data_IF_660252496893
#
_entry.id   IF_660252496893
#
_cell.length_a   1.000
_cell.length_b   1.000
_cell.length_c   1.000
_cell.angle_alpha   90.00
_cell.angle_beta   90.00
_cell.angle_gamma   90.00
#
_symmetry.space_group_name_H-M   'P 1'
#
loop_
_entity.id
_entity.type
_entity.pdbx_description
1 polymer ?
#
# COMPACT_ATOMS: atom_id res chain seq x y z
N UNK A 1 -6.88 24.45 -2.90
CA UNK A 1 -7.22 22.96 -2.57
C UNK A 1 -7.16 22.36 -4.24
N UNK A 2 -6.01 21.52 -4.42
CA UNK A 2 -5.81 21.04 -5.92
C UNK A 2 -7.21 19.69 -5.95
N UNK A 3 -8.31 19.87 -6.88
CA UNK A 3 -8.63 18.72 -7.41
C UNK A 3 -8.12 17.63 -7.84
N UNK A 4 -7.83 16.61 -6.61
CA UNK A 4 -7.31 15.38 -6.28
C UNK A 4 -8.10 14.81 -7.93
N UNK A 5 -7.59 14.49 -8.45
CA UNK A 5 -8.29 13.20 -9.62
C UNK A 5 -8.58 11.83 -9.13
N UNK A 6 -9.46 11.88 -8.91
CA UNK A 6 -10.28 10.27 -8.17
C UNK A 6 -9.81 9.09 -8.94
N UNK A 7 -9.19 8.32 -8.35
CA UNK A 7 -8.57 6.99 -9.22
C UNK A 7 -9.57 5.92 -8.56
N UNK A 8 -10.48 5.23 -9.57
CA UNK A 8 -10.99 4.46 -9.50
C UNK A 8 -10.39 2.97 -9.33
N UNK A 9 -11.05 2.01 -8.36
CA UNK A 9 -10.30 1.07 -8.25
C UNK A 9 -11.59 -0.12 -7.73
N UNK A 10 -11.06 -1.42 -7.90
CA UNK A 10 -11.80 -2.47 -7.47
C UNK A 10 -11.08 -3.15 -6.36
N UNK A 11 -12.39 -3.68 -5.47
CA UNK A 11 -11.60 -4.26 -4.07
C UNK A 11 -12.24 -5.56 -4.16
N UNK A 12 -11.09 -6.82 -3.47
CA UNK A 12 -11.65 -8.00 -3.51
C UNK A 12 -11.41 -8.60 -1.80
N UNK A 13 -12.54 -9.42 -1.39
CA UNK A 13 -12.58 -9.54 0.41
C UNK A 13 -11.95 -10.37 0.45
N UNK A 14 -10.55 -10.22 1.04
CA UNK A 14 -9.68 -11.31 1.46
C UNK A 14 -9.57 -11.67 2.65
N UNK A 15 -9.79 -13.00 3.47
CA UNK A 15 -9.39 -13.53 4.49
C UNK A 15 -8.12 -14.06 4.88
N UNK A 16 -7.39 -13.42 5.86
CA UNK A 16 -6.22 -13.57 6.38
C UNK A 16 -5.90 -13.94 7.58
N UNK A 17 -4.91 -14.34 8.30
CA UNK A 17 -4.54 -14.71 9.80
C UNK A 17 -3.51 -13.19 10.45
N UNK A 18 -3.96 -13.02 11.25
CA UNK A 18 -2.77 -11.77 11.85
C UNK A 18 -2.42 -12.05 13.17
N UNK A 19 -1.15 -11.81 13.99
CA UNK A 19 -0.95 -11.68 15.05
C UNK A 19 -1.44 -10.73 16.30
N UNK A 20 -2.62 -11.13 17.14
CA UNK A 20 -3.69 -11.30 17.59
C UNK A 20 -3.22 -8.78 18.43
N UNK A 21 -2.22 -8.99 18.88
CA UNK A 21 -1.76 -7.64 19.50
C UNK A 21 -1.50 -6.67 17.88
N UNK A 22 -0.67 -6.97 16.71
CA UNK A 22 -0.79 -6.48 16.02
C UNK A 22 -2.19 -5.66 15.32
N UNK A 23 -2.98 -6.70 15.35
CA UNK A 23 -4.35 -6.53 14.53
C UNK A 23 -5.09 -5.44 15.37
N UNK A 24 -4.92 -5.17 16.55
CA UNK A 24 -5.50 -4.26 17.56
C UNK A 24 -4.81 -3.02 17.44
N UNK A 25 -3.35 -2.70 17.32
CA UNK A 25 -2.35 -1.50 16.98
C UNK A 25 -3.48 -1.62 15.50
N UNK A 26 -3.51 -2.07 14.44
CA UNK A 26 -3.93 -1.71 12.83
C UNK A 26 -5.40 -1.56 13.10
N UNK A 27 -6.02 -2.10 13.95
CA UNK A 27 -7.22 -1.24 14.38
C UNK A 27 -7.72 0.40 14.94
N UNK A 28 -6.51 0.26 15.91
CA UNK A 28 -6.49 1.76 16.50
C UNK A 28 -6.13 2.78 15.58
N UNK A 29 -5.31 2.04 14.74
CA UNK A 29 -4.39 3.06 13.69
C UNK A 29 -5.44 3.74 12.33
N UNK A 30 -6.27 2.36 11.98
CA UNK A 30 -7.55 2.69 11.28
C UNK A 30 -8.52 3.76 11.81
N UNK A 31 -8.98 3.66 13.17
CA UNK A 31 -9.79 4.64 13.33
C UNK A 31 -9.23 6.02 13.40
N UNK A 32 -7.58 6.01 13.82
CA UNK A 32 -7.07 7.40 14.22
C UNK A 32 -6.77 8.28 12.54
N UNK A 33 -6.97 7.47 11.33
CA UNK A 33 -6.78 7.83 10.02
C UNK A 33 -7.98 8.24 9.35
N UNK A 34 -9.01 7.38 10.26
CA UNK A 34 -10.47 7.33 9.45
C UNK A 34 -10.45 6.57 7.88
N UNK A 35 -9.42 5.36 7.72
CA UNK A 35 -9.58 4.66 6.86
C UNK A 35 -10.16 3.01 7.29
N UNK A 36 -10.70 2.38 6.51
CA UNK A 36 -10.77 0.95 6.80
C UNK A 36 -9.23 0.16 6.59
N UNK A 37 -9.43 -1.59 7.40
CA UNK A 37 -8.08 -2.28 6.62
C UNK A 37 -7.50 -2.25 6.19
N UNK A 38 -7.99 -2.58 5.03
CA UNK A 38 -8.18 -2.67 3.08
C UNK A 38 -6.86 -1.88 2.47
N UNK A 39 -7.16 0.04 3.35
CA UNK A 39 -6.55 0.75 3.00
C UNK A 39 -5.00 1.13 3.73
N UNK A 40 -5.22 0.58 4.99
CA UNK A 40 -3.89 0.64 5.98
C UNK A 40 -3.19 -0.23 4.81
N UNK A 41 -3.50 -1.82 4.81
CA UNK A 41 -3.03 -2.39 3.98
C UNK A 41 -2.61 -2.21 3.10
N UNK A 42 -3.18 -1.23 2.07
CA UNK A 42 -3.04 -1.45 0.36
C UNK A 42 -1.72 0.19 0.89
N UNK A 43 -2.11 1.07 1.74
CA UNK A 43 -1.64 2.34 2.18
C UNK A 43 0.29 1.59 2.45
N UNK A 44 0.38 0.76 2.75
CA UNK A 44 1.30 0.59 4.08
C UNK A 44 2.62 -0.50 2.84
N UNK A 45 1.80 -1.25 2.28
CA UNK A 45 2.75 -2.16 0.70
C UNK A 45 3.21 -1.35 -0.27
N UNK A 46 1.99 0.09 -0.63
CA UNK A 46 2.58 0.83 -1.59
C UNK A 46 4.12 1.53 -1.35
N UNK A 47 3.37 2.13 0.15
CA UNK A 47 4.89 2.47 0.72
C UNK A 47 6.56 1.76 0.91
N UNK A 48 6.38 0.11 1.09
CA UNK A 48 7.05 -0.46 1.26
C UNK A 48 7.72 -0.61 0.21
N UNK A 49 7.05 -0.34 -1.30
CA UNK A 49 7.90 -0.68 -2.86
C UNK A 49 8.57 0.47 -3.30
N UNK A 50 8.35 1.48 -1.97
CA UNK A 50 9.50 2.72 -2.55
C UNK A 50 10.74 2.86 -2.24
N UNK A 51 11.14 2.78 -3.24
CA UNK A 51 12.90 2.52 -3.60
C UNK A 51 13.57 3.82 -3.08
N UNK A 52 13.68 3.48 -1.40
CA UNK A 52 15.05 4.77 -1.20
C UNK A 52 16.40 4.22 -1.67
N UNK A 53 17.04 5.83 -2.69
CA UNK A 53 17.84 5.16 -3.11
C UNK A 53 19.30 5.37 -2.35
N UNK A 54 19.94 4.10 -2.36
CA UNK A 54 21.68 3.61 -1.90
C UNK A 54 21.02 3.55 -0.46
N UNK A 55 19.89 3.18 -0.22
CA UNK A 55 19.43 2.05 1.21
C UNK A 55 18.64 1.12 0.52
N UNK A 56 18.45 0.35 -0.54
CA UNK A 56 18.07 -0.49 -0.94
C UNK A 56 18.10 -2.06 0.55
N UNK A 57 17.05 -2.59 0.51
CA UNK A 57 17.17 -3.64 1.70
C UNK A 57 17.40 -2.66 3.08
N UNK A 58 17.58 -2.10 3.01
CA UNK A 58 17.88 -1.08 4.83
C UNK A 58 16.90 0.03 4.90
N UNK A 59 16.10 0.23 4.40
CA UNK A 59 15.55 1.55 5.09
C UNK A 59 14.15 0.71 5.45
N UNK A 60 13.54 0.95 6.77
CA UNK A 60 12.67 0.11 7.22
C UNK A 60 11.46 0.66 6.47
N UNK A 61 10.61 1.54 5.86
CA UNK A 61 10.10 2.07 4.91
C UNK A 61 10.13 1.45 3.44
N UNK A 62 11.20 1.04 3.10
CA UNK A 62 11.55 0.04 2.10
C UNK A 62 12.39 -1.24 2.32
N UNK A 63 12.01 -2.22 2.81
CA UNK A 63 12.62 -3.06 2.94
C UNK A 63 13.06 -4.80 1.89
N UNK A 64 12.63 -4.33 0.67
CA UNK A 64 12.93 -4.80 -0.01
C UNK A 64 14.64 -4.58 -0.88
N UNK A 65 15.08 -6.37 -0.75
CA UNK A 65 16.08 -6.04 -1.69
C UNK A 65 16.31 -5.50 -3.01
N UNK A 66 17.59 -5.22 -3.81
CA UNK A 66 17.66 -4.51 -5.49
C UNK A 66 16.29 -5.67 -6.32
N UNK A 67 17.20 -6.49 -6.11
CA UNK A 67 16.33 -7.67 -6.85
C UNK A 67 14.81 -7.90 -6.31
N UNK A 68 14.68 -7.77 -5.63
CA UNK A 68 13.15 -7.66 -5.10
C UNK A 68 11.94 -6.37 -5.53
N UNK A 69 12.60 -5.51 -5.52
CA UNK A 69 11.92 -3.90 -6.22
C UNK A 69 11.79 -4.27 -7.81
N UNK A 70 13.03 -4.74 -8.39
CA UNK A 70 13.00 -4.98 -9.45
C UNK A 70 11.53 -6.15 -9.92
N UNK A 71 11.98 -6.91 -9.19
CA UNK A 71 11.02 -7.60 -8.97
C UNK A 71 9.12 -7.54 -8.90
N UNK A 72 8.53 -6.72 -8.16
CA UNK A 72 7.62 -5.60 -7.75
C UNK A 72 7.28 -4.74 -9.02
N UNK A 73 7.98 -4.43 -9.21
CA UNK A 73 7.99 -3.40 -10.74
C UNK A 73 7.93 -4.53 -11.79
N UNK A 74 8.59 -5.20 -12.22
CA UNK A 74 7.87 -6.11 -13.14
C UNK A 74 6.43 -6.50 -12.96
N UNK A 75 5.91 -6.96 -11.53
CA UNK A 75 4.51 -7.32 -11.10
C UNK A 75 3.69 -6.26 -11.51
N UNK A 76 4.10 -5.34 -10.88
CA UNK A 76 2.95 -4.00 -11.21
C UNK A 76 2.45 -3.84 -12.64
N UNK A 77 3.55 -3.90 -13.37
CA UNK A 77 3.53 -3.45 -14.86
C UNK A 77 2.56 -5.03 -15.22
N UNK A 78 2.79 -5.88 -15.15
CA UNK A 78 2.31 -7.41 -15.67
C UNK A 78 0.63 -7.15 -15.09
N UNK A 79 0.43 -6.67 -13.80
CA UNK A 79 -1.07 -6.40 -13.57
C UNK A 79 -1.65 -4.66 -13.15
N UNK A 80 -0.88 -4.23 -14.35
CA UNK A 80 -1.31 -2.65 -14.79
C UNK A 80 -1.50 -1.91 -13.46
N UNK A 81 -0.48 -2.07 -12.56
CA UNK A 81 -0.49 -1.19 -11.19
C UNK A 81 0.10 0.25 -11.65
N UNK A 82 -0.74 0.70 -11.95
CA UNK A 82 -0.56 1.92 -12.77
C UNK A 82 -0.23 3.48 -12.04
N UNK A 83 -0.39 3.08 -10.63
CA UNK A 83 -0.61 4.27 -9.31
C UNK A 83 0.61 4.34 -8.24
N UNK A 84 1.10 5.38 -8.20
CA UNK A 84 2.04 5.79 -6.95
C UNK A 84 1.29 5.78 -5.69
N UNK A 85 2.64 5.63 -4.74
CA UNK A 85 1.61 5.58 -3.08
C UNK A 85 0.73 6.67 -2.70
N UNK A 86 0.49 7.74 -3.37
CA UNK A 86 0.29 8.68 -2.59
C UNK A 86 -1.50 9.03 -3.13
N UNK A 87 -1.29 8.17 -4.86
CA UNK A 87 -2.59 8.19 -5.65
C UNK A 87 -3.86 7.15 -4.32
N UNK A 88 -3.32 6.51 -3.12
CA UNK A 88 -4.43 5.71 -2.63
C UNK A 88 -4.90 6.81 -1.43
N UNK A 89 -4.80 7.66 -1.32
CA UNK A 89 -5.58 8.95 -1.08
C UNK A 89 -6.64 9.34 -1.91
N UNK A 90 -6.72 8.96 -3.11
CA UNK A 90 -7.68 9.39 -4.03
C UNK A 90 -8.71 8.31 -4.57
N UNK A 91 -8.44 7.37 -3.78
CA UNK A 91 -9.14 5.62 -4.45
C UNK A 91 -10.74 6.42 -3.92
N UNK A 92 -11.36 5.60 -5.09
CA UNK A 92 -13.01 5.35 -4.96
C UNK A 92 -13.31 4.10 -5.41
N UNK A 93 -13.42 2.75 -4.71
CA UNK A 93 -14.23 1.81 -4.42
C UNK A 93 -15.65 1.89 -5.24
N UNK A 94 -15.59 1.01 -6.42
CA UNK A 94 -16.35 0.53 -7.65
C UNK A 94 -16.97 -0.77 -7.39
N UNK A 95 -16.46 -1.34 -6.35
CA UNK A 95 -17.12 -2.88 -6.10
C UNK A 95 -18.76 -2.71 -5.53
#
# INVERSE_FOLDING_TARGET
MTDTKKVRIERENVTMRLEKRLLEVMKGLTEKKGMIMGELVEETFLHSFCAVSGREGQACASPHTVAGLEAIDKLKKTHRLDYDVHDCYAFVDTS
#
